data_IF_968755050703
#
_entry.id   IF_968755050703
#
_cell.length_a   1.000
_cell.length_b   1.000
_cell.length_c   1.000
_cell.angle_alpha   90.00
_cell.angle_beta   90.00
_cell.angle_gamma   90.00
#
_symmetry.space_group_name_H-M   'P 1'
#
loop_
_entity.id
_entity.type
_entity.pdbx_description
1 polymer ?
#
# COMPACT_ATOMS: atom_id res chain seq x y z
N UNK A 1 9.33 7.97 17.06
CA UNK A 1 8.59 7.23 16.19
C UNK A 1 7.94 8.41 15.23
N UNK A 2 8.15 8.78 14.04
CA UNK A 2 7.45 9.33 12.83
C UNK A 2 6.09 8.00 12.72
N UNK A 3 5.10 8.41 12.83
CA UNK A 3 4.15 7.60 12.21
C UNK A 3 4.06 7.18 10.93
N UNK A 4 4.49 5.88 10.54
CA UNK A 4 5.78 5.49 9.45
C UNK A 4 5.01 3.98 9.72
N UNK A 5 4.93 3.36 8.21
CA UNK A 5 4.43 2.18 7.77
C UNK A 5 5.54 1.04 8.09
N UNK A 6 4.61 0.45 8.62
CA UNK A 6 5.32 -1.29 9.00
C UNK A 6 4.57 -2.32 8.22
N UNK A 7 4.92 -3.62 8.69
CA UNK A 7 4.87 -4.62 8.16
C UNK A 7 3.93 -5.55 9.74
N UNK A 8 2.79 -5.68 9.91
CA UNK A 8 2.28 -6.21 10.98
C UNK A 8 1.17 -7.71 10.26
N UNK A 9 1.30 -8.60 11.33
CA UNK A 9 0.67 -10.14 11.04
C UNK A 9 -0.63 -10.30 11.76
N UNK A 10 -1.42 -10.58 10.62
CA UNK A 10 -3.10 -10.12 10.81
C UNK A 10 -2.88 -11.77 11.66
N UNK A 11 -2.23 -12.61 12.26
CA UNK A 11 -2.51 -13.60 13.12
C UNK A 11 -2.10 -13.68 14.38
N UNK A 12 -0.94 -12.89 14.66
CA UNK A 12 0.02 -12.30 15.89
C UNK A 12 0.25 -11.12 16.81
N UNK A 13 0.10 -10.11 15.62
CA UNK A 13 -0.07 -8.62 15.47
C UNK A 13 0.99 -8.36 15.87
N UNK A 14 2.55 -9.18 15.65
CA UNK A 14 3.39 -8.71 15.96
C UNK A 14 3.67 -7.40 14.42
N UNK A 15 4.47 -6.44 14.91
CA UNK A 15 5.13 -5.59 13.97
C UNK A 15 6.56 -5.61 13.44
N UNK A 16 6.65 -5.47 12.17
CA UNK A 16 8.36 -5.66 11.93
C UNK A 16 8.81 -4.39 10.72
N UNK A 17 9.64 -3.92 11.22
CA UNK A 17 10.28 -2.97 9.82
C UNK A 17 10.23 -3.49 8.79
N UNK A 18 10.63 -2.64 7.66
CA UNK A 18 10.66 -3.00 5.69
C UNK A 18 12.35 -3.50 5.76
N UNK A 19 13.19 -3.05 6.61
CA UNK A 19 14.63 -4.31 6.70
C UNK A 19 14.19 -6.01 7.40
N UNK A 20 13.89 -5.94 8.51
CA UNK A 20 13.21 -7.30 9.34
C UNK A 20 12.50 -7.63 8.12
N UNK A 21 11.05 -7.44 7.41
CA UNK A 21 10.21 -7.97 6.98
C UNK A 21 10.89 -8.76 5.38
N UNK A 22 11.78 -7.16 4.44
CA UNK A 22 11.93 -8.04 3.32
C UNK A 22 13.10 -7.30 2.95
N UNK A 23 14.33 -6.53 3.85
CA UNK A 23 15.02 -5.85 3.47
C UNK A 23 15.28 -4.67 3.25
N UNK A 24 14.18 -4.21 2.68
CA UNK A 24 13.79 -2.91 2.03
C UNK A 24 13.86 -2.19 2.96
N UNK A 25 15.00 -0.14 2.83
CA UNK A 25 14.97 0.64 3.74
C UNK A 25 13.89 1.07 4.39
N UNK A 26 12.65 0.81 3.71
CA UNK A 26 11.46 1.60 4.12
C UNK A 26 10.71 1.57 3.07
N UNK A 27 9.41 1.69 3.24
CA UNK A 27 8.21 1.42 2.11
C UNK A 27 7.91 2.81 0.41
N UNK A 28 8.91 3.61 0.78
CA UNK A 28 8.85 3.93 -0.81
C UNK A 28 10.12 3.47 -1.04
N UNK A 29 11.33 3.00 -0.65
CA UNK A 29 11.81 1.72 -1.45
C UNK A 29 11.20 0.47 -2.07
N UNK A 30 10.51 0.33 -1.27
CA UNK A 30 9.55 -1.30 -1.15
C UNK A 30 8.67 -0.90 -2.36
N UNK A 31 8.18 0.19 -2.63
CA UNK A 31 7.05 0.38 -3.80
C UNK A 31 7.83 0.64 -5.10
N UNK A 32 8.96 1.75 -4.84
CA UNK A 32 9.98 1.96 -6.52
C UNK A 32 10.55 0.23 -6.71
N UNK A 33 11.02 -0.66 -5.87
CA UNK A 33 12.21 -1.16 -6.24
C UNK A 33 11.38 -2.96 -6.26
N UNK A 34 10.43 -3.13 -5.81
CA UNK A 34 9.58 -4.08 -5.49
C UNK A 34 7.97 -3.77 -6.28
N UNK A 35 7.32 -3.37 -6.06
CA UNK A 35 5.79 -2.81 -6.22
C UNK A 35 5.37 -2.44 -7.98
N UNK A 36 6.26 -1.15 -8.01
CA UNK A 36 5.97 -0.39 -9.24
C UNK A 36 6.07 -1.16 -10.75
N UNK A 37 6.93 -2.62 -10.37
CA UNK A 37 7.27 -2.80 -11.90
C UNK A 37 6.68 -3.62 -12.33
N UNK A 38 5.39 -4.39 -11.76
CA UNK A 38 4.26 -4.62 -12.61
C UNK A 38 3.28 -4.57 -11.53
N UNK A 39 3.28 -4.32 -10.19
CA UNK A 39 1.96 -4.22 -9.33
C UNK A 39 1.75 -5.49 -8.99
N UNK A 40 2.90 -6.43 -9.14
CA UNK A 40 2.02 -7.80 -8.46
C UNK A 40 2.00 -7.50 -7.02
N UNK A 41 0.96 -8.20 -6.78
CA UNK A 41 -0.31 -8.14 -5.51
C UNK A 41 0.22 -9.04 -4.63
N UNK A 42 0.85 -10.37 -4.50
CA UNK A 42 1.68 -11.37 -4.03
C UNK A 42 2.86 -10.62 -3.29
N UNK A 43 3.47 -9.40 -3.58
CA UNK A 43 4.39 -9.13 -3.32
C UNK A 43 3.34 -7.77 -1.72
N UNK A 44 2.68 -7.93 -1.17
CA UNK A 44 1.77 -7.17 -0.10
C UNK A 44 1.51 -8.35 0.56
N UNK A 45 2.04 -9.49 1.02
CA UNK A 45 1.69 -10.09 1.38
C UNK A 45 3.11 -11.48 1.96
N UNK A 46 3.43 -11.44 3.12
CA UNK A 46 4.93 -12.29 3.64
C UNK A 46 4.42 -12.76 4.59
N UNK A 47 5.15 -13.68 4.94
CA UNK A 47 5.66 -14.92 5.73
C UNK A 47 6.27 -13.81 7.04
N UNK A 48 5.59 -14.24 7.98
CA UNK A 48 5.55 -14.19 9.46
C UNK A 48 7.06 -14.00 10.24
N UNK A 49 7.80 -13.24 10.75
CA UNK A 49 8.87 -14.11 11.08
C UNK A 49 8.61 -14.60 12.46
N UNK A 50 7.71 -14.68 13.01
CA UNK A 50 7.67 -15.26 14.63
C UNK A 50 6.97 -16.07 14.62
N UNK A 51 5.32 -16.34 14.06
CA UNK A 51 4.35 -17.45 14.14
C UNK A 51 4.10 -17.83 12.34
N UNK A 52 4.93 -17.59 11.51
CA UNK A 52 5.53 -18.23 10.70
C UNK A 52 3.95 -18.85 9.58
N UNK A 53 2.98 -17.98 9.46
CA UNK A 53 1.85 -17.43 8.95
C UNK A 53 1.98 -16.59 7.65
N UNK A 54 1.64 -17.28 6.89
CA UNK A 54 1.63 -16.23 5.13
C UNK A 54 0.55 -15.09 5.66
N UNK A 55 0.44 -14.03 6.54
CA UNK A 55 -0.11 -12.91 6.42
C UNK A 55 0.26 -11.55 7.22
N UNK A 56 1.75 -11.35 6.86
CA UNK A 56 2.09 -10.23 7.21
C UNK A 56 1.98 -9.16 6.21
N UNK A 57 1.21 -8.05 6.32
CA UNK A 57 0.92 -6.98 5.32
C UNK A 57 1.66 -5.18 5.66
N UNK A 58 1.61 -5.01 5.05
CA UNK A 58 2.00 -3.16 4.97
C UNK A 58 0.75 -2.69 6.07
N UNK A 59 1.24 -2.19 7.05
CA UNK A 59 0.10 -1.09 7.66
C UNK A 59 0.69 -0.14 7.83
N UNK A 60 -0.23 0.88 8.21
CA UNK A 60 0.30 2.22 8.45
C UNK A 60 -1.03 3.29 9.48
N UNK A 61 -0.49 4.15 10.08
CA UNK A 61 -0.93 4.86 10.46
C UNK A 61 -0.94 6.44 9.81
N UNK A 62 -2.51 6.82 9.69
CA UNK A 62 -3.36 7.46 9.23
C UNK A 62 -3.08 8.59 10.08
N UNK A 63 -2.43 10.13 10.16
CA UNK A 63 -2.48 11.50 10.90
C UNK A 63 -3.27 11.95 10.56
N UNK A 64 -4.85 11.70 10.99
CA UNK A 64 -5.77 12.39 11.27
C UNK A 64 -6.12 12.86 12.56
N UNK A 65 -7.01 13.96 12.97
CA UNK A 65 -7.30 14.26 14.25
C UNK A 65 -7.33 13.34 15.62
N UNK A 66 -7.90 11.55 15.22
CA UNK A 66 -8.39 10.67 15.75
C UNK A 66 -6.99 9.56 14.90
N UNK A 67 -6.06 8.78 15.64
CA UNK A 67 -5.16 7.71 15.22
C UNK A 67 -5.53 6.55 14.76
N UNK A 68 -6.12 6.72 13.22
CA UNK A 68 -6.45 5.62 12.41
C UNK A 68 -5.18 4.58 12.15
N UNK A 69 -5.74 3.59 11.72
CA UNK A 69 -4.67 2.13 11.47
C UNK A 69 -5.60 1.34 10.48
N UNK A 70 -4.55 1.37 9.52
CA UNK A 70 -4.73 0.59 8.07
C UNK A 70 -4.14 -0.27 8.43
N UNK A 71 -4.20 -1.26 7.06
CA UNK A 71 -3.96 -2.60 6.44
C UNK A 71 -3.66 -2.87 5.23
N UNK A 72 -2.94 -2.84 4.52
CA UNK A 72 -2.97 -2.94 2.86
C UNK A 72 -3.43 -4.14 2.09
N UNK A 73 -4.05 -4.18 1.52
CA UNK A 73 -4.70 -5.21 0.63
C UNK A 73 -3.88 -6.04 -0.73
N UNK A 74 -4.41 -4.27 -1.54
CA UNK A 74 -3.94 -4.45 -2.58
C UNK A 74 -3.19 -2.38 -2.88
N UNK A 75 -2.34 -2.36 -4.52
CA UNK A 75 -1.77 -1.23 -4.55
C UNK A 75 -1.69 -1.47 -6.33
N UNK A 76 -1.99 -0.42 -6.63
CA UNK A 76 -1.50 -0.06 -8.14
C UNK A 76 -1.15 1.17 -8.18
N UNK A 77 -0.57 1.27 -9.48
CA UNK A 77 -0.28 2.70 -9.41
C UNK A 77 -0.46 3.09 -10.69
N UNK A 78 -0.56 4.23 -11.48
CA UNK A 78 0.00 4.69 -13.05
C UNK A 78 1.11 5.56 -13.09
N UNK A 79 2.12 5.30 -13.91
CA UNK A 79 3.77 6.04 -13.96
C UNK A 79 2.90 7.39 -14.83
N UNK A 80 3.77 7.89 -14.16
CA UNK A 80 4.16 9.52 -14.91
C UNK A 80 5.35 9.88 -14.51
N UNK A 81 5.60 10.89 -15.51
CA UNK A 81 7.38 11.68 -16.16
C UNK A 81 8.26 10.51 -15.44
N UNK A 82 8.35 9.29 -16.16
CA UNK A 82 9.35 8.48 -16.09
C UNK A 82 9.43 8.30 -15.01
N UNK A 83 8.07 7.88 -14.20
CA UNK A 83 7.91 7.17 -12.61
C UNK A 83 8.38 7.86 -11.63
N UNK A 84 8.89 9.40 -11.80
CA UNK A 84 9.19 10.60 -10.85
C UNK A 84 7.96 10.72 -9.82
N UNK A 85 6.83 10.77 -10.08
CA UNK A 85 5.55 11.14 -9.97
C UNK A 85 4.86 9.82 -10.15
N UNK A 86 4.39 9.24 -9.06
CA UNK A 86 3.37 7.97 -9.46
C UNK A 86 2.43 8.05 -8.71
N UNK A 87 0.82 8.42 -9.06
CA UNK A 87 -0.50 8.50 -8.30
C UNK A 87 -1.04 6.97 -8.54
N UNK A 88 -1.16 6.40 -6.99
CA UNK A 88 -1.38 5.20 -7.02
C UNK A 88 -2.97 5.29 -6.39
N UNK A 89 -4.12 4.04 -6.16
CA UNK A 89 -4.78 3.28 -5.72
C UNK A 89 -4.08 2.46 -4.47
N UNK A 90 -4.11 2.84 -3.04
CA UNK A 90 -4.39 1.77 -2.01
C UNK A 90 -5.42 1.32 -1.53
N UNK A 91 -5.87 -0.36 -1.77
CA UNK A 91 -7.01 -0.78 -1.17
C UNK A 91 -6.73 -1.61 0.25
N UNK A 92 -7.11 -0.62 1.59
CA UNK A 92 -7.02 -0.58 2.70
C UNK A 92 -7.82 -1.17 3.75
N UNK A 93 -7.97 -1.85 4.95
CA UNK A 93 -8.94 -1.64 5.86
C UNK A 93 -8.44 -1.48 7.09
N UNK A 94 -9.36 -0.36 7.59
CA UNK A 94 -9.12 0.27 9.50
C UNK A 94 -9.43 -0.97 10.37
N UNK A 95 -8.45 -0.84 11.57
CA UNK A 95 -8.58 -1.70 12.63
C UNK A 95 -9.90 -1.43 13.29
N UNK A 96 -10.68 -2.67 13.83
CA UNK A 96 -9.72 -3.94 13.86
C UNK A 96 -9.87 -4.77 12.83
N UNK A 97 -10.34 -3.85 11.53
CA UNK A 97 -10.14 -4.63 10.34
C UNK A 97 -11.14 -5.89 10.12
N UNK A 98 -11.65 -5.88 10.68
CA UNK A 98 -13.07 -6.14 10.55
C UNK A 98 -14.64 -5.69 9.42
N UNK A 99 -13.98 -4.13 9.17
CA UNK A 99 -14.67 -2.83 8.34
C UNK A 99 -14.92 -3.08 6.81
N UNK A 100 -15.13 -2.23 6.08
CA UNK A 100 -15.39 -1.91 4.83
C UNK A 100 -13.65 -1.83 4.21
N UNK A 101 -13.86 -2.61 3.11
CA UNK A 101 -12.02 -1.72 2.49
C UNK A 101 -12.38 -0.46 1.69
N UNK A 102 -11.56 0.04 2.05
CA UNK A 102 -11.43 2.00 1.52
C UNK A 102 -10.52 2.30 0.63
N UNK A 103 -10.66 2.72 -0.69
CA UNK A 103 -9.54 3.43 -1.71
C UNK A 103 -9.17 4.28 -1.27
N UNK A 104 -7.75 4.19 -0.59
CA UNK A 104 -7.22 5.67 -0.17
C UNK A 104 -6.11 5.82 -1.85
N UNK A 105 -6.63 7.03 -2.10
CA UNK A 105 -5.78 7.54 -3.18
C UNK A 105 -4.50 8.73 -2.86
N UNK A 106 -3.40 8.08 -2.91
CA UNK A 106 -2.20 8.93 -2.54
C UNK A 106 -0.59 8.73 -3.59
N UNK A 107 0.21 9.41 -3.48
CA UNK A 107 1.20 9.25 -4.66
C UNK A 107 2.77 8.78 -4.05
N UNK A 108 3.23 8.55 -5.07
CA UNK A 108 4.70 8.49 -4.64
C UNK A 108 5.91 9.30 -5.16
N UNK A 109 6.67 10.09 -5.04
CA UNK A 109 7.46 10.96 -5.90
C UNK A 109 8.93 10.48 -5.16
N UNK A 110 9.67 9.68 -6.23
CA UNK A 110 10.68 8.62 -5.68
C UNK A 110 10.83 7.91 -5.08
N UNK A 111 11.83 8.31 -4.25
CA UNK A 111 12.17 7.69 -3.00
C UNK A 111 11.58 8.30 -1.79
N UNK A 112 10.85 9.20 -1.66
CA UNK A 112 10.11 9.98 -1.06
C UNK A 112 8.84 9.55 -0.60
N UNK A 113 8.73 9.37 1.04
CA UNK A 113 7.52 9.16 1.71
C UNK A 113 6.50 10.15 1.78
N UNK A 114 6.82 11.57 1.48
CA UNK A 114 5.74 12.82 2.18
C UNK A 114 4.30 12.71 0.77
N UNK A 115 4.80 12.23 0.26
CA UNK A 115 3.40 11.94 -0.90
C UNK A 115 2.08 10.76 -0.59
N UNK A 116 3.10 9.85 0.32
CA UNK A 116 2.41 8.46 1.08
C UNK A 116 1.33 9.50 1.92
N UNK A 117 1.10 10.25 2.77
CA UNK A 117 0.51 11.75 3.68
C UNK A 117 -0.31 12.20 2.79
N UNK A 118 -0.58 12.21 2.00
CA UNK A 118 -1.20 13.53 0.83
C UNK A 118 -2.21 12.54 -0.16
N UNK A 119 -3.01 13.43 -0.66
CA UNK A 119 -4.09 12.99 -1.54
C UNK A 119 -3.65 13.25 -3.04
N UNK A 120 -3.73 11.86 -3.83
CA UNK A 120 -3.50 11.96 -5.19
C UNK A 120 -4.19 12.88 -6.01
N UNK A 121 -4.11 13.61 -7.04
CA UNK A 121 -5.01 14.29 -7.94
C UNK A 121 -4.75 13.13 -8.91
N UNK A 122 -6.22 13.14 -9.57
CA UNK A 122 -6.57 12.07 -10.87
C UNK A 122 -7.42 12.79 -11.84
N UNK A 123 -7.25 13.26 -13.02
CA UNK A 123 -8.08 13.44 -14.15
C UNK A 123 -8.76 12.25 -14.34
N UNK A 124 -10.05 12.72 -15.04
CA UNK A 124 -11.16 11.16 -14.94
C UNK A 124 -10.61 10.20 -15.57
N UNK A 125 -9.75 10.36 -16.85
CA UNK A 125 -9.15 9.48 -17.44
C UNK A 125 -8.34 8.59 -16.52
N UNK A 126 -7.02 9.59 -15.59
CA UNK A 126 -6.49 8.44 -15.19
C UNK A 126 -7.13 7.89 -13.62
N UNK A 127 -8.63 8.35 -13.50
CA UNK A 127 -9.27 7.11 -12.47
C UNK A 127 -9.44 6.23 -13.03
N UNK A 128 -10.11 6.33 -14.07
CA UNK A 128 -10.59 5.34 -14.91
C UNK A 128 -9.38 4.22 -15.48
N UNK A 129 -8.39 4.63 -15.44
CA UNK A 129 -7.36 3.97 -15.76
C UNK A 129 -6.89 3.26 -14.54
N UNK A 130 -6.46 4.08 -13.46
CA UNK A 130 -6.36 3.28 -12.39
C UNK A 130 -7.18 2.21 -11.80
N UNK A 131 -8.74 2.56 -11.63
CA UNK A 131 -9.44 1.09 -11.60
C UNK A 131 -9.74 0.26 -12.64
N UNK A 132 -9.28 0.05 -13.89
CA UNK A 132 -9.03 -0.89 -15.33
C UNK A 132 -7.80 -1.50 -14.71
N UNK A 133 -6.38 -0.54 -14.29
CA UNK A 133 -5.60 -1.63 -13.68
C UNK A 133 -5.56 -2.17 -12.43
N UNK A 134 -6.46 -2.08 -11.18
CA UNK A 134 -6.69 -2.52 -10.29
C UNK A 134 -7.40 -3.46 -10.41
N UNK A 135 -8.56 -4.00 -11.40
CA UNK A 135 -9.17 -5.02 -12.17
C UNK A 135 -8.54 -5.90 -12.69
N UNK A 136 -7.43 -5.70 -13.76
CA UNK A 136 -6.59 -6.51 -14.41
C UNK A 136 -5.36 -7.15 -12.90
N UNK A 137 -5.16 -6.26 -12.28
CA UNK A 137 -3.74 -7.11 -11.40
C UNK A 137 -4.72 -7.71 -10.07
N UNK A 138 -5.85 -7.60 -9.69
CA UNK A 138 -6.06 -8.19 -8.61
C UNK A 138 -7.45 -9.03 -9.03
N UNK A 139 -7.76 -9.16 -10.26
CA UNK A 139 -8.94 -10.17 -10.96
C UNK A 139 -10.18 -9.61 -10.68
N UNK A 140 -10.58 -8.75 -9.74
CA UNK A 140 -11.67 -8.33 -9.70
C UNK A 140 -13.01 -7.78 -10.96
N UNK A 141 -13.68 -8.51 -11.30
CA UNK A 141 -14.64 -8.63 -12.68
C UNK A 141 -15.00 -6.84 -12.62
N UNK A 142 -15.03 -6.17 -11.85
CA UNK A 142 -15.56 -4.70 -12.27
C UNK A 142 -15.22 -3.80 -11.09
N UNK A 143 -15.60 -2.79 -10.98
CA UNK A 143 -15.34 -1.57 -10.38
C UNK A 143 -17.47 -1.38 -10.67
N UNK A 144 -18.03 -1.23 -9.58
CA UNK A 144 -19.49 -0.74 -9.50
C UNK A 144 -19.21 0.97 -10.20
#
# INVERSE_FOLDING_TARGET
MLGGYWWECEKCEKQFDFNTACGSPGIAHYIQDHLKKDWDQTLLVRDCPDCKSHSLRIAYEFPKRERQLFRVYHVVGIDWNNGVYVPMMWVTKESPYSGEMIYDFKYICGRQTFGLNKSAVFSQNDLKRIFDLYCEKTGVKSFP
#
